data_IF_054137094554
#
_entry.id   IF_054137094554
#
_cell.length_a   1.000
_cell.length_b   1.000
_cell.length_c   1.000
_cell.angle_alpha   90.00
_cell.angle_beta   90.00
_cell.angle_gamma   90.00
#
_symmetry.space_group_name_H-M   'P 1'
#
loop_
_entity.id
_entity.type
_entity.pdbx_description
1 polymer ?
#
# COMPACT_ATOMS: atom_id res chain seq x y z
N UNK A 1 5.11 -41.12 24.30
CA UNK A 1 6.07 -39.48 24.08
C UNK A 1 4.89 -39.80 22.91
N UNK A 2 3.38 -38.95 22.40
CA UNK A 2 2.85 -39.03 21.72
C UNK A 2 3.09 -37.49 20.84
N UNK A 3 3.23 -37.36 19.31
CA UNK A 3 3.80 -36.13 18.76
C UNK A 3 2.72 -35.63 18.25
N UNK A 4 2.19 -34.79 18.73
CA UNK A 4 0.94 -34.06 17.55
C UNK A 4 1.34 -33.59 16.77
N UNK A 5 1.30 -34.00 15.66
CA UNK A 5 1.42 -33.11 14.14
C UNK A 5 0.33 -32.64 13.64
N UNK A 6 1.27 -30.74 13.71
CA UNK A 6 0.46 -29.51 13.20
C UNK A 6 -0.21 -29.51 12.23
N UNK A 7 -1.40 -30.33 11.66
CA UNK A 7 -2.03 -30.04 10.48
C UNK A 7 -2.22 -28.46 10.60
N UNK A 8 -1.38 -28.39 9.28
CA UNK A 8 -1.27 -26.88 8.44
C UNK A 8 -2.23 -26.38 7.90
N UNK A 9 -3.09 -25.36 8.47
CA UNK A 9 -4.08 -24.59 8.03
C UNK A 9 -3.76 -23.95 6.86
N UNK A 10 -3.73 -24.52 6.03
CA UNK A 10 -3.55 -24.06 4.25
C UNK A 10 -4.58 -23.04 4.26
N UNK A 11 -4.42 -21.48 4.66
CA UNK A 11 -5.28 -20.24 4.00
C UNK A 11 -5.40 -20.88 2.90
N UNK A 12 -6.97 -20.37 2.47
CA UNK A 12 -7.43 -20.06 1.10
C UNK A 12 -6.29 -19.48 0.21
N UNK A 13 -6.25 -19.34 -0.92
CA UNK A 13 -5.04 -18.66 -1.72
C UNK A 13 -6.37 -17.37 -1.87
N UNK A 14 -4.75 -16.39 -1.20
CA UNK A 14 -5.53 -15.00 -1.41
C UNK A 14 -6.15 -14.48 -3.30
N UNK A 15 -7.43 -13.83 -2.84
CA UNK A 15 -7.88 -13.17 -3.88
C UNK A 15 -6.82 -11.89 -4.57
N UNK A 16 -6.62 -11.80 -5.79
CA UNK A 16 -5.76 -11.24 -6.45
C UNK A 16 -6.45 -9.78 -6.60
N UNK A 17 -5.54 -9.02 -5.75
CA UNK A 17 -6.05 -7.34 -5.73
C UNK A 17 -6.76 -6.51 -7.07
N UNK A 18 -8.32 -6.37 -7.11
CA UNK A 18 -8.47 -5.87 -7.72
C UNK A 18 -8.00 -4.90 -8.73
N UNK A 19 -8.20 -4.02 -9.82
CA UNK A 19 -7.60 -2.75 -10.13
C UNK A 19 -8.30 -1.66 -9.63
N UNK A 20 -9.51 -1.81 -9.04
CA UNK A 20 -10.49 -1.21 -8.52
C UNK A 20 -9.86 -0.58 -6.45
N UNK A 21 -9.05 -1.62 -6.50
CA UNK A 21 -8.16 -1.55 -5.15
C UNK A 21 -6.91 -1.24 -5.02
N UNK A 22 -6.13 -1.40 -6.28
CA UNK A 22 -5.14 -0.32 -6.02
C UNK A 22 -4.67 1.12 -5.66
N UNK A 23 -3.68 0.97 -5.35
CA UNK A 23 -3.98 2.92 -4.72
C UNK A 23 -3.74 4.01 -5.97
N UNK A 24 -4.53 4.41 -6.37
CA UNK A 24 -3.99 4.95 -8.16
C UNK A 24 -5.14 5.98 -8.01
N UNK A 25 -4.15 7.45 -7.88
CA UNK A 25 -5.23 8.17 -8.59
C UNK A 25 -6.53 8.34 -9.76
N UNK A 26 -7.52 9.24 -9.22
CA UNK A 26 -8.82 9.04 -10.42
C UNK A 26 -7.95 9.72 -11.89
N UNK A 27 -6.79 10.16 -12.11
CA UNK A 27 -5.90 10.30 -13.76
C UNK A 27 -5.29 9.30 -13.54
N UNK A 28 -4.74 8.77 -12.49
CA UNK A 28 -3.74 7.41 -13.16
C UNK A 28 -4.93 6.17 -13.55
N UNK A 29 -6.12 6.00 -13.43
CA UNK A 29 -7.66 5.28 -13.21
C UNK A 29 -8.04 5.66 -15.26
N UNK A 30 -8.55 7.17 -15.37
CA UNK A 30 -8.54 7.83 -16.38
C UNK A 30 -7.69 7.25 -17.49
N UNK A 31 -6.16 7.62 -17.42
CA UNK A 31 -5.49 6.99 -18.12
C UNK A 31 -5.17 5.12 -18.36
N UNK A 32 -5.77 4.48 -17.49
CA UNK A 32 -5.69 3.23 -17.92
C UNK A 32 -6.74 2.60 -18.69
N UNK A 33 -7.90 3.39 -18.07
CA UNK A 33 -8.87 3.06 -19.05
C UNK A 33 -9.19 3.63 -20.35
N UNK A 34 -8.93 4.32 -20.63
CA UNK A 34 -8.68 5.14 -21.69
C UNK A 34 -7.72 4.47 -22.89
N UNK A 35 -6.25 3.52 -22.45
CA UNK A 35 -5.63 3.19 -23.07
C UNK A 35 -6.04 1.46 -23.22
N UNK A 36 -6.90 1.67 -22.54
CA UNK A 36 -8.24 0.20 -22.52
C UNK A 36 -9.08 0.17 -23.63
N UNK A 37 -9.61 1.28 -24.04
CA UNK A 37 -10.32 1.33 -24.93
C UNK A 37 -9.99 1.69 -26.21
N UNK A 38 -8.98 2.49 -26.26
CA UNK A 38 -8.14 2.71 -27.39
C UNK A 38 -7.47 1.03 -28.02
N UNK A 39 -7.40 0.09 -27.21
CA UNK A 39 -6.72 -1.31 -27.09
C UNK A 39 -7.70 -1.95 -27.79
N UNK A 40 -8.78 -1.98 -27.65
CA UNK A 40 -10.01 -2.66 -27.53
C UNK A 40 -10.02 -2.05 -29.14
N UNK A 41 -10.77 -0.67 -29.25
CA UNK A 41 -11.18 0.38 -30.50
C UNK A 41 -9.88 0.26 -31.48
N UNK A 42 -8.75 -0.48 -31.32
CA UNK A 42 -7.82 -0.97 -32.20
C UNK A 42 -7.86 -1.80 -32.76
N UNK A 43 -8.44 -2.97 -31.95
CA UNK A 43 -8.46 -4.10 -32.44
C UNK A 43 -7.74 -5.27 -32.05
N UNK A 44 -6.70 -4.54 -30.98
CA UNK A 44 -5.42 -5.56 -30.56
C UNK A 44 -6.13 -6.69 -29.82
N UNK A 45 -7.22 -6.14 -28.94
CA UNK A 45 -7.27 -7.17 -28.17
C UNK A 45 -8.15 -8.36 -28.72
N UNK A 46 -8.90 -8.10 -30.13
CA UNK A 46 -9.80 -9.65 -30.80
C UNK A 46 -8.53 -10.36 -31.78
N UNK A 47 -7.57 -9.49 -32.34
CA UNK A 47 -6.78 -10.19 -32.52
C UNK A 47 -5.81 -11.31 -30.98
N UNK A 48 -5.50 -10.62 -30.18
CA UNK A 48 -5.21 -11.75 -29.32
C UNK A 48 -5.84 -12.85 -29.23
N UNK A 49 -7.23 -12.37 -28.58
CA UNK A 49 -8.59 -13.66 -28.33
C UNK A 49 -8.24 -14.47 -29.50
N UNK A 50 -8.52 -14.55 -30.60
CA UNK A 50 -7.85 -15.12 -32.09
C UNK A 50 -6.74 -15.86 -32.08
N UNK A 51 -5.89 -15.44 -32.05
CA UNK A 51 -4.77 -16.01 -31.72
C UNK A 51 -4.64 -16.99 -30.84
N UNK A 52 -4.46 -16.88 -29.30
CA UNK A 52 -4.89 -17.64 -28.26
C UNK A 52 -6.09 -18.71 -28.41
N UNK A 53 -7.04 -18.44 -29.23
CA UNK A 53 -7.79 -19.37 -29.58
C UNK A 53 -7.49 -20.39 -30.75
N UNK A 54 -6.63 -19.92 -31.86
CA UNK A 54 -6.10 -20.65 -32.90
C UNK A 54 -5.17 -21.49 -32.24
N UNK A 55 -4.35 -21.05 -31.37
CA UNK A 55 -3.45 -22.17 -30.48
C UNK A 55 -3.68 -23.00 -30.06
N UNK A 56 -4.81 -22.93 -29.19
CA UNK A 56 -5.73 -23.96 -28.33
C UNK A 56 -6.10 -24.71 -29.08
N UNK A 57 -6.91 -24.26 -30.32
CA UNK A 57 -7.21 -25.80 -31.27
C UNK A 57 -6.48 -26.32 -32.29
N UNK A 58 -5.49 -26.00 -32.63
CA UNK A 58 -4.39 -26.79 -33.17
C UNK A 58 -3.34 -27.33 -31.94
N UNK A 59 -3.03 -27.08 -30.67
CA UNK A 59 -2.80 -27.72 -29.70
C UNK A 59 -3.59 -29.13 -29.36
N UNK A 60 -2.02 -30.44 -28.70
CA UNK A 60 -2.66 -31.50 -28.58
C UNK A 60 -3.53 -31.35 -27.14
N UNK A 61 -3.67 -29.89 -26.13
CA UNK A 61 -5.04 -29.82 -25.19
C UNK A 61 -5.94 -30.39 -25.90
N UNK A 62 -6.23 -29.58 -26.56
CA UNK A 62 -7.76 -29.81 -27.55
C UNK A 62 -8.21 -31.49 -27.55
N UNK A 63 -7.43 -32.08 -28.15
CA UNK A 63 -7.62 -33.41 -28.12
C UNK A 63 -8.01 -33.79 -26.82
N UNK A 64 -6.47 -33.98 -25.61
CA UNK A 64 -6.72 -34.45 -25.00
C UNK A 64 -8.40 -34.02 -23.77
N UNK A 65 -8.54 -32.76 -23.88
CA UNK A 65 -10.05 -32.47 -23.71
C UNK A 65 -10.83 -32.87 -24.32
N UNK A 66 -11.42 -33.29 -25.62
CA UNK A 66 -12.07 -34.04 -25.97
C UNK A 66 -12.38 -35.25 -25.69
N UNK A 67 -11.43 -35.78 -25.50
CA UNK A 67 -10.87 -37.17 -24.90
C UNK A 67 -11.89 -37.40 -23.38
N UNK A 68 -11.28 -36.26 -22.58
CA UNK A 68 -12.43 -36.37 -21.08
C UNK A 68 -13.31 -36.20 -21.16
N UNK A 69 -13.76 -35.19 -22.08
CA UNK A 69 -15.15 -34.86 -22.07
C UNK A 69 -16.20 -35.84 -22.24
N UNK A 70 -15.96 -36.70 -23.58
CA UNK A 70 -15.56 -37.90 -23.79
C UNK A 70 -16.30 -39.06 -22.67
N UNK A 71 -15.23 -39.66 -22.40
CA UNK A 71 -15.18 -40.35 -21.16
C UNK A 71 -16.21 -40.24 -20.25
N UNK A 72 -16.20 -39.01 -20.06
CA UNK A 72 -17.21 -37.93 -18.84
C UNK A 72 -18.58 -38.18 -19.29
N UNK A 73 -18.93 -37.68 -20.47
CA UNK A 73 -20.42 -37.94 -20.50
C UNK A 73 -20.79 -39.57 -21.05
N UNK A 74 -20.23 -40.54 -21.56
CA UNK A 74 -20.53 -41.84 -21.69
C UNK A 74 -20.57 -42.60 -20.08
N UNK A 75 -19.67 -42.25 -19.53
CA UNK A 75 -19.63 -42.77 -17.74
C UNK A 75 -21.19 -42.15 -17.42
N UNK A 76 -21.40 -40.67 -17.35
CA UNK A 76 -22.75 -40.24 -16.54
C UNK A 76 -23.76 -40.79 -17.58
N UNK A 77 -23.95 -41.15 -18.89
CA UNK A 77 -25.16 -41.80 -19.80
C UNK A 77 -25.04 -43.01 -18.84
N UNK A 78 -24.07 -43.69 -19.13
CA UNK A 78 -24.08 -45.05 -18.03
C UNK A 78 -25.20 -45.44 -17.06
N UNK A 79 -24.36 -44.17 -16.20
CA UNK A 79 -25.40 -44.10 -14.86
C UNK A 79 -26.69 -43.70 -14.74
N UNK A 80 -27.26 -42.89 -15.94
CA UNK A 80 -28.10 -42.23 -15.64
C UNK A 80 -29.04 -42.29 -17.04
N UNK A 81 -28.86 -43.40 -17.86
CA UNK A 81 -29.51 -43.40 -19.02
C UNK A 81 -31.03 -42.84 -19.59
N UNK A 82 -31.78 -43.15 -18.77
CA UNK A 82 -33.12 -42.81 -18.71
C UNK A 82 -33.37 -40.63 -18.27
N UNK A 83 -32.11 -40.11 -17.88
CA UNK A 83 -32.38 -38.81 -18.14
C UNK A 83 -31.42 -38.13 -18.83
N UNK A 84 -30.52 -38.49 -19.50
CA UNK A 84 -29.49 -37.88 -20.67
C UNK A 84 -30.24 -38.42 -21.85
N UNK A 85 -31.11 -39.54 -22.30
CA UNK A 85 -31.41 -40.32 -23.44
C UNK A 85 -32.65 -40.34 -23.78
N UNK A 86 -33.80 -40.21 -22.74
CA UNK A 86 -35.11 -40.39 -23.21
C UNK A 86 -35.42 -38.56 -23.66
N UNK A 87 -34.86 -37.71 -22.69
CA UNK A 87 -35.08 -36.35 -23.25
C UNK A 87 -34.84 -36.50 -24.74
N UNK A 88 -35.82 -34.94 -25.41
CA UNK A 88 -35.16 -34.57 -26.84
C UNK A 88 -33.24 -34.40 -26.29
N UNK A 89 -32.26 -34.68 -27.28
CA UNK A 89 -30.87 -33.96 -27.54
C UNK A 89 -30.73 -32.89 -27.30
N UNK A 90 -31.85 -31.90 -27.49
CA UNK A 90 -32.00 -30.36 -27.22
C UNK A 90 -31.79 -30.16 -25.57
N UNK A 91 -33.07 -31.51 -24.73
CA UNK A 91 -33.03 -31.23 -22.83
C UNK A 91 -31.64 -32.34 -22.56
N UNK A 92 -30.97 -32.97 -23.39
CA UNK A 92 -30.25 -34.34 -22.65
C UNK A 92 -28.46 -33.23 -22.94
N UNK A 93 -28.18 -33.14 -23.84
CA UNK A 93 -27.29 -31.82 -24.34
C UNK A 93 -26.67 -30.99 -22.94
N UNK A 94 -28.01 -29.88 -22.64
CA UNK A 94 -27.49 -28.73 -21.64
C UNK A 94 -27.25 -29.88 -20.01
N UNK A 95 -28.01 -30.76 -19.84
CA UNK A 95 -28.13 -31.65 -18.70
C UNK A 95 -26.76 -32.57 -18.55
N UNK A 96 -25.58 -32.69 -19.49
CA UNK A 96 -24.99 -33.28 -19.56
C UNK A 96 -23.65 -32.06 -19.49
N UNK A 97 -23.73 -30.99 -20.22
CA UNK A 97 -22.99 -29.89 -19.94
C UNK A 97 -22.78 -29.13 -18.45
N UNK A 98 -24.34 -29.59 -17.71
CA UNK A 98 -24.42 -28.77 -16.31
C UNK A 98 -23.51 -29.86 -15.77
N UNK A 99 -23.44 -31.19 -15.37
CA UNK A 99 -22.85 -32.08 -14.91
C UNK A 99 -21.36 -31.81 -15.33
N UNK A 100 -21.10 -31.57 -16.51
CA UNK A 100 -19.29 -31.57 -16.80
C UNK A 100 -18.84 -30.37 -15.84
N UNK A 101 -19.70 -29.01 -16.03
CA UNK A 101 -19.29 -27.76 -15.01
C UNK A 101 -19.24 -28.00 -13.70
N UNK A 102 -19.97 -29.09 -13.01
CA UNK A 102 -20.28 -29.47 -11.89
C UNK A 102 -18.74 -30.35 -10.94
N UNK A 103 -18.45 -31.36 -11.92
CA UNK A 103 -17.32 -32.15 -12.09
C UNK A 103 -16.41 -31.39 -12.43
N UNK A 104 -16.01 -30.42 -12.57
CA UNK A 104 -14.85 -29.47 -13.15
C UNK A 104 -14.01 -29.74 -13.85
N UNK A 105 -14.73 -30.62 -14.94
CA UNK A 105 -14.27 -31.36 -15.88
C UNK A 105 -13.69 -30.32 -17.08
N UNK A 106 -13.52 -28.90 -16.91
CA UNK A 106 -13.31 -27.82 -17.45
C UNK A 106 -12.26 -27.07 -17.31
N UNK A 107 -11.94 -27.20 -16.03
CA UNK A 107 -10.83 -26.66 -15.13
C UNK A 107 -9.65 -27.07 -15.68
N UNK A 108 -8.89 -27.90 -16.21
CA UNK A 108 -7.28 -28.21 -16.81
C UNK A 108 -7.79 -27.20 -18.06
N UNK A 109 -8.82 -27.49 -18.78
CA UNK A 109 -8.58 -26.45 -20.44
C UNK A 109 -8.88 -24.97 -19.84
N UNK A 110 -9.27 -24.48 -18.67
CA UNK A 110 -9.22 -23.14 -18.42
C UNK A 110 -8.07 -22.99 -18.10
N UNK A 111 -7.28 -23.47 -17.49
CA UNK A 111 -5.77 -23.63 -17.07
C UNK A 111 -4.53 -24.04 -18.54
N UNK A 112 -5.02 -24.18 -19.22
CA UNK A 112 -4.24 -24.73 -20.80
C UNK A 112 -4.28 -23.08 -21.40
N UNK A 113 -5.64 -22.69 -21.40
CA UNK A 113 -6.18 -21.67 -22.06
C UNK A 113 -5.31 -20.39 -21.43
N UNK A 114 -5.26 -20.35 -20.25
CA UNK A 114 -4.79 -19.36 -19.28
C UNK A 114 -3.54 -19.05 -20.03
N UNK A 115 -2.66 -19.96 -19.79
CA UNK A 115 -0.94 -20.41 -20.01
C UNK A 115 -0.96 -19.80 -21.38
N UNK A 116 -1.66 -19.62 -22.27
CA UNK A 116 -1.47 -19.45 -23.71
C UNK A 116 -2.05 -17.87 -23.56
N UNK A 117 -2.89 -17.59 -23.62
CA UNK A 117 -2.66 -16.43 -22.36
C UNK A 117 -1.60 -15.48 -22.02
N UNK A 118 -1.09 -16.01 -21.10
CA UNK A 118 0.22 -15.30 -20.81
C UNK A 118 1.66 -15.41 -21.85
N UNK A 119 1.24 -16.59 -22.49
CA UNK A 119 2.32 -15.90 -24.00
C UNK A 119 1.96 -15.16 -24.54
N UNK A 120 1.00 -14.27 -24.43
CA UNK A 120 0.36 -12.59 -25.50
C UNK A 120 0.72 -11.76 -24.78
N UNK A 121 0.67 -11.68 -23.06
CA UNK A 121 0.95 -10.81 -21.90
C UNK A 121 1.99 -10.02 -22.62
N UNK A 122 3.06 -9.94 -22.65
CA UNK A 122 3.80 -8.95 -23.06
C UNK A 122 3.73 -8.62 -24.31
N UNK A 123 3.11 -8.60 -25.26
CA UNK A 123 3.00 -8.33 -26.55
C UNK A 123 1.55 -7.09 -26.56
N UNK A 124 0.76 -7.63 -25.84
CA UNK A 124 -0.33 -6.93 -25.40
C UNK A 124 0.25 -5.80 -24.77
N UNK A 125 1.26 -5.50 -23.72
CA UNK A 125 1.99 -5.06 -23.08
C UNK A 125 2.38 -3.78 -23.76
N UNK A 126 3.02 -4.19 -24.79
CA UNK A 126 3.71 -3.65 -25.54
C UNK A 126 2.84 -2.69 -26.26
N UNK A 127 2.05 -3.28 -27.10
CA UNK A 127 0.99 -2.55 -27.51
C UNK A 127 0.24 -1.17 -26.73
N UNK A 128 0.00 -1.88 -25.30
CA UNK A 128 -0.31 -0.60 -24.76
C UNK A 128 0.32 0.80 -24.20
N UNK A 129 1.82 -0.02 -24.14
CA UNK A 129 2.83 1.57 -24.10
C UNK A 129 2.70 2.15 -25.28
N UNK A 130 2.63 1.84 -26.00
CA UNK A 130 2.92 2.29 -27.85
C UNK A 130 1.14 3.08 -27.58
N UNK A 131 0.49 3.04 -26.85
CA UNK A 131 -0.81 3.89 -27.16
C UNK A 131 -0.65 4.89 -26.42
N UNK A 132 0.48 4.51 -25.12
CA UNK A 132 0.06 5.76 -24.16
C UNK A 132 1.68 6.93 -24.49
N UNK A 133 2.08 6.07 -25.55
CA UNK A 133 3.41 6.84 -25.96
C UNK A 133 2.53 8.21 -27.45
N UNK A 134 1.86 7.39 -28.18
CA UNK A 134 1.27 7.96 -28.73
C UNK A 134 0.18 9.48 -28.36
N UNK A 135 -0.39 8.82 -26.99
CA UNK A 135 -1.46 10.16 -25.94
C UNK A 135 -0.16 11.01 -25.65
N UNK A 136 0.97 10.68 -25.23
CA UNK A 136 1.50 11.71 -23.96
C UNK A 136 2.97 11.85 -24.60
N UNK A 137 3.24 11.27 -25.67
CA UNK A 137 4.88 11.68 -26.31
C UNK A 137 5.38 11.01 -25.88
N UNK A 138 6.37 10.53 -26.30
CA UNK A 138 7.89 9.42 -25.77
C UNK A 138 8.56 9.92 -24.77
N UNK A 139 8.91 11.06 -24.25
CA UNK A 139 9.37 11.49 -22.92
C UNK A 139 8.64 11.14 -21.78
N UNK A 140 7.22 11.68 -21.98
CA UNK A 140 6.46 11.52 -20.86
C UNK A 140 6.43 9.96 -20.55
N UNK A 141 5.73 9.08 -21.79
CA UNK A 141 6.22 7.81 -21.31
C UNK A 141 6.75 7.15 -20.88
N UNK A 142 8.18 7.24 -21.30
CA UNK A 142 9.32 7.21 -20.60
C UNK A 142 9.33 7.05 -19.24
N UNK A 143 9.62 8.04 -18.80
CA UNK A 143 9.45 9.15 -17.72
C UNK A 143 8.27 7.91 -16.69
N UNK A 144 6.83 8.06 -17.11
CA UNK A 144 6.18 6.62 -16.66
C UNK A 144 6.49 5.48 -16.31
N UNK A 145 7.45 4.97 -17.48
CA UNK A 145 7.70 3.69 -17.28
C UNK A 145 8.58 3.32 -16.38
N UNK A 146 9.66 3.99 -16.52
CA UNK A 146 10.98 4.28 -15.44
C UNK A 146 10.18 3.96 -13.69
N UNK A 147 9.55 5.55 -13.54
CA UNK A 147 8.81 5.38 -12.19
C UNK A 147 7.78 4.19 -11.65
N UNK A 148 6.93 3.69 -12.99
CA UNK A 148 6.63 2.12 -12.76
C UNK A 148 7.43 1.20 -12.50
N UNK A 149 8.60 1.03 -13.43
CA UNK A 149 9.80 -0.32 -12.97
C UNK A 149 10.25 -0.78 -11.94
N UNK A 150 10.14 0.99 -11.07
CA UNK A 150 11.28 0.81 -9.61
C UNK A 150 10.72 -0.16 -9.28
N UNK A 151 11.85 -1.19 -8.41
CA UNK A 151 12.58 -2.04 -7.94
C UNK A 151 11.87 -1.87 -6.44
N UNK A 152 11.34 -2.63 -5.67
CA UNK A 152 11.20 -3.37 -4.18
C UNK A 152 12.29 -2.98 -3.35
N UNK A 153 13.37 -3.11 -3.39
CA UNK A 153 14.66 -2.18 -3.40
C UNK A 153 14.74 -0.67 -3.28
N UNK A 154 14.21 -0.53 -4.78
CA UNK A 154 14.91 1.32 -4.97
C UNK A 154 13.52 1.97 -4.12
N UNK A 155 12.61 1.30 -3.82
CA UNK A 155 11.47 1.81 -2.69
C UNK A 155 11.68 2.01 -1.53
N UNK A 156 12.33 0.78 -1.11
CA UNK A 156 12.58 0.61 0.70
C UNK A 156 13.97 1.61 0.78
N UNK A 157 14.89 1.83 -0.31
CA UNK A 157 15.67 3.00 -0.36
C UNK A 157 15.43 4.17 0.00
N UNK A 158 14.37 4.73 -0.92
CA UNK A 158 13.74 6.04 -1.04
C UNK A 158 13.04 6.51 -0.01
N UNK A 159 12.59 5.09 0.57
CA UNK A 159 11.79 4.90 1.88
C UNK A 159 12.67 5.16 3.40
N UNK A 160 13.86 4.59 3.42
CA UNK A 160 14.87 5.12 4.47
C UNK A 160 15.09 6.46 4.50
N UNK A 161 15.82 6.79 3.36
CA UNK A 161 16.11 8.49 2.76
C UNK A 161 14.87 9.21 3.34
N UNK A 162 13.93 8.84 3.25
CA UNK A 162 12.67 9.78 3.74
C UNK A 162 12.62 9.33 5.51
N UNK A 163 12.54 8.25 6.07
CA UNK A 163 13.10 8.54 7.20
C UNK A 163 14.39 8.89 8.18
N UNK A 164 15.22 8.99 7.07
CA UNK A 164 16.44 9.77 7.28
C UNK A 164 16.40 11.23 7.70
N UNK A 165 15.58 11.53 7.09
CA UNK A 165 15.21 13.28 6.40
C UNK A 165 14.46 13.22 7.68
N UNK A 166 13.33 12.64 7.68
CA UNK A 166 12.24 12.90 9.10
C UNK A 166 13.25 13.32 10.46
N UNK A 167 13.99 11.75 10.70
CA UNK A 167 14.83 12.21 11.56
C UNK A 167 15.80 12.91 12.22
N UNK A 168 16.00 13.31 11.02
CA UNK A 168 17.13 14.78 10.72
C UNK A 168 16.62 16.17 11.55
N UNK A 169 14.87 15.80 10.83
CA UNK A 169 14.35 17.28 10.97
C UNK A 169 14.28 17.04 12.32
N UNK A 170 13.66 16.25 13.20
CA UNK A 170 12.89 16.12 14.88
C UNK A 170 14.13 16.10 15.03
N UNK A 171 15.17 15.79 14.91
CA UNK A 171 16.68 15.78 15.98
C UNK A 171 16.97 17.71 16.06
N UNK A 172 16.75 18.20 14.35
CA UNK A 172 17.51 20.00 14.32
C UNK A 172 16.00 20.43 15.58
N UNK A 173 14.89 19.96 15.13
CA UNK A 173 13.53 20.42 15.93
C UNK A 173 13.66 20.67 17.60
N UNK A 174 14.24 19.09 17.86
CA UNK A 174 14.52 18.62 19.45
C UNK A 174 15.68 19.76 19.92
N UNK A 175 16.47 19.66 19.22
CA UNK A 175 17.79 20.62 19.41
C UNK A 175 17.20 22.23 19.74
N UNK A 176 16.63 22.67 18.45
CA UNK A 176 16.21 24.21 19.17
C UNK A 176 15.27 24.48 20.37
N UNK A 177 14.26 23.31 20.36
CA UNK A 177 13.19 23.75 21.50
C UNK A 177 14.12 23.34 22.81
N UNK A 178 15.37 22.20 23.19
CA UNK A 178 15.90 22.28 24.17
C UNK A 178 17.22 23.58 24.42
N UNK A 179 17.55 24.44 23.18
CA UNK A 179 18.20 25.66 23.42
C UNK A 179 17.38 26.63 23.65
N UNK A 180 15.96 26.82 23.19
CA UNK A 180 14.89 27.92 23.96
C UNK A 180 14.44 27.84 25.17
N UNK A 181 14.17 26.51 25.40
CA UNK A 181 14.18 26.28 27.29
C UNK A 181 15.46 26.18 28.32
N UNK A 182 16.25 25.73 27.76
CA UNK A 182 17.54 26.45 28.46
C UNK A 182 17.82 27.89 28.52
N UNK A 183 17.40 28.66 27.64
CA UNK A 183 17.68 30.36 27.16
C UNK A 183 16.54 30.92 28.44
N UNK A 184 15.18 30.14 27.91
CA UNK A 184 14.50 30.53 29.25
C UNK A 184 14.57 30.23 30.83
N UNK A 185 15.13 29.12 30.75
CA UNK A 185 15.44 28.65 32.42
C UNK A 185 16.76 29.85 33.01
N UNK A 186 17.88 30.26 31.79
CA UNK A 186 18.23 30.96 32.53
C UNK A 186 18.38 32.38 32.58
N UNK A 187 16.71 33.19 32.10
CA UNK A 187 16.56 34.32 32.03
C UNK A 187 15.24 34.13 33.27
N UNK A 188 14.81 33.28 33.97
CA UNK A 188 14.17 32.86 34.85
C UNK A 188 14.91 33.14 36.43
N UNK A 189 16.24 32.60 36.38
CA UNK A 189 17.16 32.29 37.26
C UNK A 189 17.79 33.53 37.42
N UNK A 190 17.80 34.15 36.25
CA UNK A 190 18.60 35.53 36.42
C UNK A 190 17.90 36.82 37.19
N UNK A 191 16.56 36.77 36.42
CA UNK A 191 15.27 37.80 36.80
C UNK A 191 15.19 37.53 38.78
N UNK A 192 14.81 35.71 39.14
CA UNK A 192 14.55 35.43 40.08
C UNK A 192 16.20 35.92 40.95
N UNK A 193 17.58 35.70 40.74
CA UNK A 193 18.64 36.54 41.61
C UNK A 193 18.28 38.03 41.46
N UNK A 194 17.96 38.56 40.41
CA UNK A 194 17.37 40.51 40.68
C UNK A 194 16.18 40.66 41.61
N UNK A 195 15.71 39.74 41.83
CA UNK A 195 14.43 39.94 42.95
C UNK A 195 14.88 39.69 43.64
N UNK A 196 16.05 38.61 44.71
CA UNK A 196 16.22 38.76 45.80
C UNK A 196 17.14 39.38 46.15
N UNK A 197 18.53 39.78 45.46
CA UNK A 197 19.17 41.13 45.41
C UNK A 197 18.84 42.49 45.95
N UNK A 198 17.25 42.92 45.22
CA UNK A 198 16.64 43.65 45.22
C UNK A 198 15.69 43.93 46.74
N UNK A 199 15.50 42.71 46.91
CA UNK A 199 15.14 42.10 48.52
C UNK A 199 16.08 42.49 49.48
N UNK A 200 16.57 41.98 49.51
CA UNK A 200 17.96 42.34 50.50
C UNK A 200 18.36 43.89 50.21
N UNK A 201 18.54 44.38 49.38
CA UNK A 201 18.49 46.09 49.23
C UNK A 201 17.63 46.56 50.02
N UNK A 202 16.44 46.37 49.89
CA UNK A 202 15.21 46.68 50.42
C UNK A 202 15.52 46.40 52.06
N UNK A 203 15.72 45.13 52.53
CA UNK A 203 15.45 45.10 53.76
C UNK A 203 17.13 45.41 54.47
N UNK A 204 18.55 45.84 54.14
CA UNK A 204 19.72 46.81 54.59
C UNK A 204 19.38 47.96 54.57
N UNK A 205 18.70 48.14 53.83
CA UNK A 205 17.96 50.10 54.28
C UNK A 205 17.18 49.94 55.08
N UNK A 206 16.03 49.17 55.29
CA UNK A 206 15.71 49.46 56.59
C UNK A 206 16.24 48.95 57.50
N UNK A 207 16.85 47.94 58.13
CA UNK A 207 18.10 47.33 59.05
C UNK A 207 18.87 49.30 59.09
N UNK A 208 19.58 49.43 58.14
CA UNK A 208 20.08 50.89 58.41
C UNK A 208 19.35 51.73 58.88
N UNK A 209 17.95 52.40 58.26
CA UNK A 209 17.02 52.96 59.00
C UNK A 209 16.55 52.99 60.54
N UNK A 210 16.83 51.61 60.91
CA UNK A 210 15.99 51.17 62.24
C UNK A 210 17.54 51.70 63.31
N UNK A 211 18.71 51.33 62.70
CA UNK A 211 19.84 51.37 63.62
C UNK A 211 20.04 53.13 63.51
N UNK A 212 19.87 53.64 62.36
CA UNK A 212 20.13 55.09 62.49
C UNK A 212 18.92 55.92 63.46
N UNK A 213 17.74 54.99 63.58
CA UNK A 213 16.88 55.70 64.37
C UNK A 213 16.99 55.50 66.25
N UNK A 214 17.36 53.97 65.89
CA UNK A 214 18.29 53.51 68.05
C UNK A 214 19.13 53.95 68.02
N UNK A 215 20.91 54.98 67.46
CA UNK A 215 21.25 55.98 67.61
C UNK A 215 21.37 56.74 67.89
N UNK A 216 19.95 58.06 67.28
CA UNK A 216 19.26 59.01 67.55
C UNK A 216 18.84 58.81 68.75
N UNK A 217 18.05 58.16 69.40
CA UNK A 217 17.11 57.55 70.23
C UNK A 217 18.30 57.42 71.65
N UNK A 218 19.48 56.92 71.76
CA UNK A 218 20.48 56.57 72.08
C UNK A 218 21.20 58.15 72.81
N UNK A 219 21.38 58.43 71.71
CA UNK A 219 22.53 60.21 71.38
C UNK A 219 20.98 61.25 71.98
N UNK A 220 19.76 61.15 72.11
CA UNK A 220 18.90 61.56 73.22
C UNK A 220 18.48 61.42 74.69
N UNK A 221 18.79 60.04 75.23
CA UNK A 221 18.88 59.50 76.05
C UNK A 221 20.32 59.62 76.98
N UNK A 222 21.58 59.87 75.97
CA UNK A 222 22.27 60.22 77.00
C UNK A 222 22.44 61.93 77.02
N UNK A 223 21.86 62.50 75.89
CA UNK A 223 21.47 64.43 76.45
C UNK A 223 20.27 64.64 77.22
N UNK A 224 19.94 63.46 77.90
CA UNK A 224 18.67 63.56 79.22
C UNK A 224 19.46 63.35 80.11
N UNK A 225 21.06 62.94 80.22
CA UNK A 225 21.44 62.86 81.79
C UNK A 225 22.77 63.44 82.04
N UNK A 226 22.70 64.39 81.21
CA UNK A 226 23.43 65.67 81.66
C UNK A 226 22.53 67.00 82.59
#
# INVERSE_FOLDING_TARGET
>A
MSGITHDAYELPPRKKPKVSELPLSSAQRASVDGMLHTFKKKGEFDALRKKTFQQYNESAQRGMFEATLRTFTSTEIDREPVKYLKPDRRMGAPLLEGAAARANVYMQTEKDVDAYIDQYLETAERALRRIRRDEVGDEAAGEEQQRGNKSDEAYAAEAEERRKARAKKNAEEEKARRKQEAQERKKKELEALKKKQEELMKETEKLQREQKRRAEREAWKAAEKQ
#
